data_IF_777350802770
#
_entry.id   IF_777350802770
#
_cell.length_a   1.000
_cell.length_b   1.000
_cell.length_c   1.000
_cell.angle_alpha   90.00
_cell.angle_beta   90.00
_cell.angle_gamma   90.00
#
_symmetry.space_group_name_H-M   'P 1'
#
loop_
_entity.id
_entity.type
_entity.pdbx_description
1 polymer ?
#
# COMPACT_ATOMS: atom_id res chain seq x y z
N UNK A 1 -7.76 28.11 -3.33
CA UNK A 1 -7.67 28.60 -1.96
C UNK A 1 -6.43 27.90 -1.39
N UNK A 2 -5.78 27.00 -1.87
CA UNK A 2 -4.47 26.01 -1.63
C UNK A 2 -3.39 27.02 -1.46
N UNK A 3 -3.29 27.78 -2.42
CA UNK A 3 -1.50 28.58 -2.84
C UNK A 3 -1.01 29.54 -1.68
N UNK A 4 -2.00 29.41 -0.40
CA UNK A 4 -1.12 30.30 0.41
C UNK A 4 -0.17 29.31 1.79
N UNK A 5 -0.61 28.79 2.26
CA UNK A 5 -0.69 27.57 3.21
C UNK A 5 0.40 26.44 3.20
N UNK A 6 1.45 26.62 2.94
CA UNK A 6 2.45 25.09 2.54
C UNK A 6 3.21 24.93 3.79
N UNK A 7 3.88 25.65 4.24
CA UNK A 7 4.77 25.41 5.86
C UNK A 7 4.13 26.00 6.88
N UNK A 8 4.83 25.67 8.19
CA UNK A 8 4.13 25.50 9.62
C UNK A 8 4.56 27.53 9.70
N UNK A 9 5.32 28.03 8.74
CA UNK A 9 5.97 29.51 9.37
C UNK A 9 4.50 30.88 8.60
N UNK A 10 4.15 29.66 7.66
CA UNK A 10 2.62 30.39 7.19
C UNK A 10 1.53 30.53 7.79
N UNK A 11 1.48 29.34 8.18
CA UNK A 11 0.18 29.05 9.85
C UNK A 11 0.70 30.05 11.27
N UNK A 12 1.91 29.91 11.60
CA UNK A 12 2.45 30.85 12.66
C UNK A 12 2.33 32.36 12.24
N UNK A 13 2.65 32.56 10.96
CA UNK A 13 2.29 34.58 10.45
C UNK A 13 0.92 34.74 10.62
N UNK A 14 -0.14 33.72 10.26
CA UNK A 14 -1.20 33.84 10.35
C UNK A 14 -1.91 33.70 11.58
N UNK A 15 -1.55 32.87 12.04
CA UNK A 15 -2.01 32.67 13.68
C UNK A 15 -1.17 33.90 14.72
N UNK A 16 -0.45 34.77 14.12
CA UNK A 16 0.38 36.14 14.65
C UNK A 16 -1.05 37.13 14.52
N UNK A 17 -1.17 37.16 13.23
CA UNK A 17 -2.10 38.20 12.72
C UNK A 17 -2.92 38.74 13.99
N UNK A 18 -3.94 37.70 13.93
CA UNK A 18 -5.14 38.02 15.28
C UNK A 18 -5.06 38.72 15.82
N UNK A 19 -3.76 38.77 16.87
CA UNK A 19 -2.83 39.06 17.99
C UNK A 19 -2.57 40.68 18.17
N UNK A 20 -1.82 40.65 16.99
CA UNK A 20 -1.50 42.30 16.64
C UNK A 20 -2.37 43.24 16.00
N UNK A 21 -3.31 42.59 15.55
CA UNK A 21 -4.93 43.68 15.16
C UNK A 21 -5.53 43.83 16.81
N UNK A 22 -5.99 42.35 17.80
CA UNK A 22 -6.18 42.79 18.55
C UNK A 22 -5.17 43.63 19.47
N UNK A 23 -4.01 43.76 20.00
CA UNK A 23 -3.29 44.98 20.20
C UNK A 23 -3.71 46.58 19.55
N UNK A 24 -3.83 46.53 18.51
CA UNK A 24 -4.15 47.40 17.27
C UNK A 24 -5.55 48.03 17.96
N UNK A 25 -6.23 47.35 18.12
CA UNK A 25 -7.16 47.34 18.55
C UNK A 25 -7.82 48.64 19.69
N UNK A 26 -6.82 47.42 20.78
CA UNK A 26 -6.60 48.10 22.08
C UNK A 26 -6.33 49.33 22.52
N UNK A 27 -5.97 50.23 21.24
CA UNK A 27 -6.05 51.50 21.61
C UNK A 27 -6.86 52.26 20.95
N UNK A 28 -7.76 51.95 20.55
CA UNK A 28 -8.96 52.98 20.22
C UNK A 28 -9.37 53.32 21.82
N UNK A 29 -9.93 55.02 21.80
CA UNK A 29 -9.78 55.47 22.45
C UNK A 29 -11.67 54.57 23.10
N UNK A 30 -11.76 54.53 24.57
CA UNK A 30 -12.87 54.08 25.20
C UNK A 30 -14.53 55.06 25.15
N UNK A 31 -14.23 56.52 24.79
CA UNK A 31 -15.47 57.41 24.40
C UNK A 31 -14.86 58.39 23.57
N UNK A 32 -15.12 59.15 22.83
CA UNK A 32 -15.25 60.15 21.85
C UNK A 32 -16.23 61.22 22.60
N UNK A 33 -15.66 61.66 22.55
CA UNK A 33 -16.38 63.54 22.73
C UNK A 33 -16.77 64.14 22.03
N UNK A 34 -17.67 64.75 21.14
CA UNK A 34 -18.05 65.49 20.32
C UNK A 34 -18.85 66.84 21.06
N UNK A 35 -18.27 67.84 20.79
CA UNK A 35 -18.60 68.82 21.40
C UNK A 35 -20.12 68.50 22.92
N UNK A 36 -21.18 68.57 22.77
CA UNK A 36 -21.99 68.43 23.87
C UNK A 36 -22.69 66.76 23.76
N UNK A 37 -22.02 65.71 22.87
CA UNK A 37 -22.36 64.37 22.42
C UNK A 37 -21.04 63.45 23.03
N UNK A 38 -21.31 62.44 23.91
CA UNK A 38 -20.37 61.48 24.28
C UNK A 38 -21.05 59.90 23.18
N UNK A 39 -20.06 59.80 22.67
CA UNK A 39 -19.82 58.30 21.75
C UNK A 39 -19.36 57.70 22.36
N UNK A 40 -19.61 56.46 22.85
CA UNK A 40 -18.99 55.18 23.47
C UNK A 40 -18.14 54.41 22.45
N UNK A 41 -17.27 53.85 22.70
CA UNK A 41 -16.96 52.52 21.23
C UNK A 41 -16.91 51.47 22.11
N UNK A 42 -17.48 51.12 22.64
CA UNK A 42 -17.26 49.39 23.47
C UNK A 42 -17.82 48.91 22.34
N UNK A 43 -18.98 48.88 22.07
CA UNK A 43 -19.26 48.09 21.04
C UNK A 43 -18.51 47.83 19.69
N UNK A 44 -17.76 48.96 19.41
CA UNK A 44 -16.97 48.16 17.96
C UNK A 44 -15.79 47.60 18.67
N UNK A 45 -15.30 47.68 19.78
CA UNK A 45 -14.60 47.24 20.32
C UNK A 45 -15.01 45.69 20.58
N UNK A 46 -15.81 45.05 20.81
CA UNK A 46 -16.67 43.61 21.36
C UNK A 46 -16.67 43.29 19.85
N UNK A 47 -16.88 44.41 18.65
CA UNK A 47 -17.32 43.65 17.12
C UNK A 47 -16.00 43.44 16.71
N UNK A 48 -14.99 43.84 17.51
CA UNK A 48 -13.53 43.67 16.48
C UNK A 48 -12.44 42.40 17.03
N UNK A 49 -13.00 42.37 18.76
CA UNK A 49 -12.54 41.31 19.01
C UNK A 49 -13.51 39.62 18.62
N UNK A 50 -14.55 39.80 18.42
CA UNK A 50 -15.29 38.89 18.01
C UNK A 50 -14.99 38.76 16.75
N UNK A 51 -14.62 39.54 15.85
CA UNK A 51 -13.87 39.07 14.26
C UNK A 51 -13.07 38.26 14.49
N UNK A 52 -11.82 38.84 15.27
CA UNK A 52 -10.96 38.25 15.62
C UNK A 52 -10.70 36.98 16.33
N UNK A 53 -11.73 36.84 17.23
CA UNK A 53 -11.55 35.59 17.34
C UNK A 53 -11.92 34.18 16.57
N UNK A 54 -13.09 34.94 15.97
CA UNK A 54 -13.54 33.76 14.92
C UNK A 54 -12.80 33.68 13.75
N UNK A 55 -12.01 34.75 13.44
CA UNK A 55 -10.43 34.25 12.63
C UNK A 55 -9.68 33.36 13.39
N UNK A 56 -9.17 33.14 14.42
CA UNK A 56 -8.31 32.49 14.90
C UNK A 56 -9.23 31.36 15.17
N UNK A 57 -10.50 31.25 15.61
CA UNK A 57 -10.93 29.65 15.72
C UNK A 57 -11.25 29.01 14.31
N UNK A 58 -11.15 29.35 13.17
CA UNK A 58 -11.41 29.53 11.69
C UNK A 58 -9.69 29.09 11.09
N UNK A 59 -8.74 29.44 11.62
CA UNK A 59 -7.40 29.05 11.15
C UNK A 59 -7.30 27.73 11.87
N UNK A 60 -7.78 27.73 13.34
CA UNK A 60 -6.92 26.75 14.21
C UNK A 60 -8.38 25.25 13.55
N UNK A 61 -9.43 25.27 12.76
CA UNK A 61 -9.90 24.34 12.23
C UNK A 61 -9.94 24.30 10.73
N UNK A 62 -9.40 25.10 10.25
CA UNK A 62 -8.45 24.92 8.71
C UNK A 62 -7.27 24.28 8.85
N UNK A 63 -6.25 24.64 10.02
CA UNK A 63 -5.10 23.57 10.37
C UNK A 63 -5.36 22.02 10.57
N UNK A 64 -6.38 22.01 11.31
CA UNK A 64 -6.80 20.67 11.85
C UNK A 64 -7.77 19.62 10.76
N UNK A 65 -7.96 20.68 10.20
CA UNK A 65 -8.86 20.02 8.74
C UNK A 65 -7.37 19.41 7.51
N UNK A 66 -6.47 20.59 7.27
CA UNK A 66 -5.64 20.31 6.38
C UNK A 66 -4.90 18.76 6.65
N UNK A 67 -4.42 19.17 8.18
CA UNK A 67 -3.75 17.60 9.08
C UNK A 67 -4.53 16.30 8.66
N UNK A 68 -5.79 16.73 9.27
CA UNK A 68 -6.39 15.38 8.97
C UNK A 68 -6.61 14.66 8.23
N UNK A 69 -6.94 15.76 6.49
CA UNK A 69 -6.92 15.31 4.92
C UNK A 69 -5.14 14.41 4.75
N UNK A 70 -3.97 15.63 5.37
CA UNK A 70 -2.80 14.80 5.39
C UNK A 70 -2.57 13.26 5.64
N UNK A 71 -3.12 12.79 6.82
CA UNK A 71 -2.94 11.86 7.75
C UNK A 71 -4.12 10.80 6.67
N UNK A 72 -5.22 11.17 6.07
CA UNK A 72 -6.38 10.50 5.77
C UNK A 72 -5.79 9.79 4.08
N UNK A 73 -5.18 10.93 3.53
CA UNK A 73 -4.44 10.49 2.63
C UNK A 73 -3.10 9.64 2.38
N UNK A 74 -2.13 9.89 3.50
CA UNK A 74 -0.72 8.80 3.78
C UNK A 74 -1.46 7.74 4.29
N UNK A 75 -2.55 7.45 5.22
CA UNK A 75 -3.05 6.13 5.85
C UNK A 75 -3.90 5.21 4.80
N UNK A 76 -3.94 6.02 3.78
CA UNK A 76 -4.87 5.26 2.87
C UNK A 76 -3.73 4.35 2.04
N UNK A 77 -2.35 5.15 1.26
CA UNK A 77 -1.19 4.62 0.68
C UNK A 77 -0.47 3.45 1.82
N UNK A 78 -0.76 3.98 3.27
CA UNK A 78 0.18 2.52 3.99
C UNK A 78 -0.79 1.45 3.95
N UNK A 79 -2.00 1.65 4.03
CA UNK A 79 -3.20 0.59 4.14
C UNK A 79 -2.71 -0.22 2.87
N UNK A 80 -2.65 0.40 1.54
CA UNK A 80 -2.70 -0.45 0.48
C UNK A 80 -1.13 -1.36 -0.11
N UNK A 81 0.05 -0.33 1.01
CA UNK A 81 0.96 -0.62 0.19
C UNK A 81 1.43 -2.21 1.31
N UNK A 82 1.07 -1.82 2.42
CA UNK A 82 1.02 -3.00 3.40
C UNK A 82 0.22 -4.52 2.93
N UNK A 83 -1.29 -3.84 2.47
CA UNK A 83 -1.70 -5.20 1.76
C UNK A 83 -1.02 -6.14 0.48
N UNK A 84 -0.46 -4.82 0.32
CA UNK A 84 0.37 -5.70 -1.47
C UNK A 84 1.58 -6.26 -0.48
N UNK A 85 2.84 -5.74 0.49
CA UNK A 85 3.74 -6.01 0.76
C UNK A 85 3.27 -7.43 1.51
N UNK A 86 2.30 -7.66 2.15
CA UNK A 86 1.95 -8.55 2.40
C UNK A 86 1.77 -9.86 2.06
N UNK A 87 0.92 -10.28 0.57
CA UNK A 87 0.78 -10.89 -0.06
C UNK A 87 2.23 -11.98 -0.49
N UNK A 88 1.63 -12.76 -0.70
CA UNK A 88 2.77 -13.53 -1.08
C UNK A 88 2.64 -14.35 -2.47
N UNK A 89 3.49 -13.86 -3.43
CA UNK A 89 3.65 -14.22 -4.75
C UNK A 89 3.24 -16.23 -5.48
N UNK A 90 2.31 -16.53 -5.97
CA UNK A 90 2.70 -18.02 -6.69
C UNK A 90 2.89 -18.38 -7.50
N UNK A 91 3.19 -17.17 -8.21
CA UNK A 91 3.39 -17.15 -9.80
C UNK A 91 4.71 -16.43 -10.69
N UNK A 92 5.21 -16.76 -11.41
CA UNK A 92 6.23 -16.01 -11.81
C UNK A 92 5.42 -14.60 -12.52
N UNK A 93 4.28 -14.42 -13.21
CA UNK A 93 3.36 -12.94 -13.27
C UNK A 93 3.38 -12.12 -11.97
N UNK A 94 3.01 -12.91 -11.10
CA UNK A 94 2.96 -12.52 -9.39
C UNK A 94 4.39 -11.95 -9.17
N UNK A 95 5.16 -12.66 -9.39
CA UNK A 95 6.13 -12.55 -8.37
C UNK A 95 7.36 -11.08 -9.01
N UNK A 96 6.93 -11.08 -10.88
CA UNK A 96 7.61 -9.63 -11.27
C UNK A 96 6.68 -8.22 -10.80
N UNK A 97 5.20 -8.53 -10.79
CA UNK A 97 4.63 -7.45 -10.21
C UNK A 97 4.81 -6.91 -8.74
N UNK A 98 4.79 -8.10 -8.00
CA UNK A 98 5.34 -7.40 -6.47
C UNK A 98 6.53 -7.08 -6.61
N UNK A 99 7.99 -7.27 -7.61
CA UNK A 99 9.18 -6.55 -7.65
C UNK A 99 9.12 -5.55 -8.03
N UNK A 100 8.03 -5.43 -9.42
CA UNK A 100 7.73 -3.66 -9.21
C UNK A 100 7.22 -2.95 -8.32
N UNK A 101 6.09 -3.67 -7.85
CA UNK A 101 6.03 -2.55 -6.69
C UNK A 101 6.49 -2.33 -5.48
N UNK A 102 7.39 -3.46 -5.03
CA UNK A 102 8.68 -2.86 -4.37
C UNK A 102 9.27 -1.76 -4.61
N UNK A 103 9.93 -1.48 -5.71
CA UNK A 103 10.35 -0.68 -6.44
C UNK A 103 9.83 0.83 -6.14
N UNK A 104 8.55 0.30 -6.94
CA UNK A 104 7.49 1.74 -6.54
C UNK A 104 7.68 2.08 -5.08
N UNK A 105 7.43 1.58 -4.11
CA UNK A 105 7.05 1.65 -2.83
C UNK A 105 8.84 2.03 -2.54
N UNK A 106 9.66 1.58 -2.81
CA UNK A 106 11.26 2.43 -2.49
C UNK A 106 11.07 3.50 -2.98
N UNK A 107 10.60 3.96 -4.11
CA UNK A 107 10.79 5.37 -4.50
C UNK A 107 9.88 6.35 -3.60
N UNK A 108 8.65 6.26 -3.23
CA UNK A 108 7.74 6.68 -2.53
C UNK A 108 7.97 7.22 -1.44
N UNK A 109 8.61 6.38 -0.57
CA UNK A 109 9.40 6.27 0.45
C UNK A 109 9.89 7.79 1.42
N UNK A 110 10.59 8.10 0.32
CA UNK A 110 11.32 9.35 0.77
C UNK A 110 10.33 10.44 1.12
N UNK A 111 9.47 10.61 -0.36
CA UNK A 111 8.29 11.32 0.17
C UNK A 111 7.19 11.30 0.98
N UNK A 112 7.01 10.03 1.04
CA UNK A 112 6.06 9.95 2.06
C UNK A 112 6.91 10.29 3.77
N UNK A 113 7.72 10.45 3.50
CA UNK A 113 8.69 10.33 5.08
C UNK A 113 8.83 12.31 5.16
N UNK A 114 9.17 13.01 3.90
CA UNK A 114 8.94 14.39 4.14
C UNK A 114 7.35 15.20 4.38
N UNK A 115 6.95 14.31 3.74
CA UNK A 115 5.08 14.49 4.07
C UNK A 115 4.63 13.96 5.83
N UNK A 116 5.09 12.88 6.14
CA UNK A 116 4.78 12.81 7.50
C UNK A 116 5.51 13.67 8.30
N UNK A 117 6.72 14.19 7.89
CA UNK A 117 7.59 15.18 8.47
C UNK A 117 6.60 16.32 9.16
N UNK A 118 6.23 17.30 7.54
CA UNK A 118 5.22 18.65 7.68
C UNK A 118 4.17 18.25 8.66
N UNK A 119 3.30 16.98 8.52
CA UNK A 119 2.27 16.64 9.07
C UNK A 119 2.45 17.14 10.85
N UNK A 120 3.86 16.50 11.30
CA UNK A 120 4.04 16.50 12.73
C UNK A 120 4.67 17.77 13.03
N UNK A 121 5.23 18.53 12.04
CA UNK A 121 5.38 19.96 12.06
C UNK A 121 4.11 20.81 12.34
N UNK A 122 3.13 21.07 11.49
CA UNK A 122 1.37 21.12 11.43
C UNK A 122 1.13 20.90 13.04
N UNK A 123 0.96 19.78 13.90
CA UNK A 123 0.16 19.12 14.29
C UNK A 123 1.00 19.40 15.86
N UNK A 124 2.33 19.75 16.10
CA UNK A 124 3.01 21.02 16.91
C UNK A 124 2.56 22.06 17.57
N UNK A 125 2.31 22.86 15.78
CA UNK A 125 1.45 24.04 16.15
C UNK A 125 0.01 24.34 16.44
N UNK A 126 -0.10 23.19 15.97
CA UNK A 126 -2.01 23.06 16.15
C UNK A 126 -2.05 22.61 17.84
N UNK A 127 -1.37 21.54 18.15
CA UNK A 127 -1.23 21.28 20.13
C UNK A 127 -0.83 22.65 20.78
N UNK A 128 0.38 23.79 20.63
CA UNK A 128 0.47 24.75 20.98
C UNK A 128 -0.62 25.48 20.59
N UNK A 129 -1.27 25.95 19.70
CA UNK A 129 -3.02 26.79 19.80
C UNK A 129 -3.64 26.53 20.16
N UNK A 130 -4.15 24.86 20.13
CA UNK A 130 -5.67 24.37 20.13
C UNK A 130 -5.60 23.46 21.04
N UNK A 131 -4.83 23.85 22.07
CA UNK A 131 -4.93 22.51 23.06
C UNK A 131 -4.47 21.46 22.86
N UNK A 132 -4.98 20.99 21.56
CA UNK A 132 -4.89 19.12 21.43
C UNK A 132 -4.71 19.01 19.84
N UNK A 133 -3.76 17.95 19.26
CA UNK A 133 -3.65 17.58 17.90
C UNK A 133 -4.14 16.73 17.50
N UNK A 134 -3.57 15.93 16.18
CA UNK A 134 -4.77 15.30 15.66
C UNK A 134 -4.41 13.80 16.26
N UNK A 135 -5.30 13.40 16.31
CA UNK A 135 -5.84 11.77 17.02
C UNK A 135 -5.30 11.00 16.37
N UNK A 136 -5.72 10.47 15.38
CA UNK A 136 -5.13 9.76 14.09
C UNK A 136 -3.59 10.05 13.90
N UNK A 137 -3.01 10.75 13.72
CA UNK A 137 -1.90 10.71 13.58
C UNK A 137 -0.84 9.68 14.07
N UNK A 138 -0.94 8.99 16.08
CA UNK A 138 -0.47 8.20 16.40
C UNK A 138 -0.65 6.72 15.20
N UNK A 139 -1.49 6.65 15.40
CA UNK A 139 -2.14 5.46 14.20
C UNK A 139 -1.45 5.49 13.04
N UNK A 140 -1.19 6.73 12.04
CA UNK A 140 -0.75 6.95 10.86
C UNK A 140 0.57 6.44 10.93
N UNK A 141 1.37 6.72 12.15
CA UNK A 141 2.64 6.66 12.45
C UNK A 141 3.04 4.98 12.70
N UNK A 142 2.84 4.61 13.63
CA UNK A 142 2.69 3.04 13.50
C UNK A 142 2.29 2.49 12.25
N UNK A 143 1.62 2.90 11.12
CA UNK A 143 1.61 2.32 10.16
C UNK A 143 2.78 2.35 9.34
N UNK A 144 3.18 3.64 9.46
CA UNK A 144 4.58 3.90 8.46
C UNK A 144 5.77 2.99 9.23
N UNK A 145 5.58 2.41 10.43
CA UNK A 145 6.61 1.87 10.75
C UNK A 145 6.37 0.00 10.42
N UNK A 146 4.84 0.08 10.28
CA UNK A 146 4.60 -1.01 9.86
C UNK A 146 5.33 -1.50 8.18
N UNK A 147 4.58 -0.76 7.46
CA UNK A 147 5.45 -0.05 6.08
C UNK A 147 6.60 -0.09 5.49
N UNK A 148 7.84 0.20 6.72
CA UNK A 148 9.32 -0.07 6.55
C UNK A 148 9.73 -1.10 6.94
N UNK A 149 8.78 -1.52 7.45
CA UNK A 149 9.49 -3.46 7.88
C UNK A 149 8.93 -4.06 7.19
N UNK A 150 7.70 -3.92 6.69
CA UNK A 150 7.05 -4.98 5.47
C UNK A 150 8.47 -5.00 4.27
N UNK A 151 8.41 -3.31 4.09
CA UNK A 151 9.18 -3.21 2.55
C UNK A 151 10.95 -3.82 2.75
N UNK A 152 11.56 -3.30 4.09
CA UNK A 152 12.90 -3.66 3.98
C UNK A 152 12.61 -5.40 3.69
N UNK A 153 12.00 -6.00 4.21
CA UNK A 153 11.63 -7.45 4.15
C UNK A 153 11.36 -7.92 3.44
N UNK A 154 10.30 -7.34 2.49
CA UNK A 154 9.80 -7.93 0.69
C UNK A 154 10.48 -8.28 -0.06
N UNK A 155 11.67 -8.03 -0.31
CA UNK A 155 12.91 -8.65 -1.06
C UNK A 155 13.47 -9.76 -0.31
N UNK A 156 13.38 -10.06 1.03
CA UNK A 156 13.67 -11.91 1.30
C UNK A 156 12.31 -12.39 0.84
N UNK A 157 11.00 -11.92 1.49
CA UNK A 157 10.09 -12.65 0.96
C UNK A 157 10.26 -12.91 -0.62
N UNK A 158 10.48 -12.02 -1.48
CA UNK A 158 10.09 -12.24 -2.84
C UNK A 158 10.80 -13.46 -3.36
N UNK A 159 12.93 -13.29 -2.90
CA UNK A 159 13.94 -14.40 -3.51
C UNK A 159 13.03 -15.80 -2.73
N UNK A 160 12.68 -16.01 -1.55
CA UNK A 160 11.97 -16.89 -1.28
C UNK A 160 10.70 -17.99 -2.19
N UNK A 161 9.93 -17.17 -2.05
CA UNK A 161 9.26 -17.70 -3.22
C UNK A 161 9.58 -17.92 -4.87
N UNK A 162 10.58 -17.07 -5.36
CA UNK A 162 11.36 -17.40 -6.42
C UNK A 162 11.87 -18.92 -6.00
N UNK A 163 12.23 -18.92 -4.74
CA UNK A 163 12.90 -20.98 -4.47
C UNK A 163 12.07 -21.69 -4.50
N UNK A 164 11.18 -21.37 -4.15
CA UNK A 164 9.75 -22.46 -3.21
C UNK A 164 9.16 -22.68 -4.97
N UNK A 165 9.08 -21.77 -6.04
CA UNK A 165 8.28 -21.90 -7.70
C UNK A 165 9.47 -22.90 -7.83
N UNK A 166 10.88 -22.57 -8.04
CA UNK A 166 12.16 -23.46 -8.64
C UNK A 166 12.01 -24.86 -8.10
N UNK A 167 11.79 -24.81 -6.93
CA UNK A 167 11.53 -26.28 -6.17
C UNK A 167 10.31 -27.23 -6.73
N UNK A 168 9.11 -26.53 -7.11
CA UNK A 168 8.07 -26.94 -6.81
C UNK A 168 7.60 -27.48 -8.95
N UNK A 169 8.84 -26.32 -9.40
CA UNK A 169 9.26 -27.28 -10.81
C UNK A 169 10.10 -28.41 -11.10
N UNK A 170 11.38 -28.52 -10.34
CA UNK A 170 12.11 -29.65 -10.33
C UNK A 170 11.61 -30.89 -9.70
N UNK A 171 10.37 -30.56 -8.81
CA UNK A 171 9.55 -31.98 -8.37
C UNK A 171 8.76 -32.39 -9.24
N UNK A 172 8.34 -31.35 -9.89
CA UNK A 172 7.10 -31.79 -11.02
C UNK A 172 8.27 -32.71 -12.34
N UNK A 173 9.04 -32.01 -12.43
CA UNK A 173 10.15 -32.27 -13.73
C UNK A 173 10.33 -33.91 -13.25
N UNK A 174 11.20 -33.81 -11.80
CA UNK A 174 11.07 -35.20 -11.44
C UNK A 174 9.97 -36.21 -11.52
N UNK A 175 9.07 -35.69 -11.16
CA UNK A 175 7.65 -36.85 -11.02
C UNK A 175 7.38 -37.34 -12.49
N UNK A 176 7.36 -36.56 -13.65
CA UNK A 176 7.14 -36.89 -15.07
C UNK A 176 8.43 -37.72 -15.48
N UNK A 177 9.45 -37.46 -15.18
CA UNK A 177 11.21 -38.26 -15.67
C UNK A 177 10.20 -39.68 -14.92
N UNK A 178 9.99 -39.49 -13.88
CA UNK A 178 9.52 -40.94 -12.64
C UNK A 178 8.78 -41.62 -13.61
N UNK A 179 7.63 -41.13 -14.11
CA UNK A 179 6.73 -41.91 -14.70
C UNK A 179 6.52 -42.13 -16.40
N UNK A 180 7.65 -41.53 -17.01
CA UNK A 180 8.21 -41.97 -18.13
C UNK A 180 8.92 -42.83 -18.39
N UNK A 181 10.00 -43.20 -17.41
CA UNK A 181 11.04 -44.27 -16.90
C UNK A 181 9.98 -45.29 -16.53
N UNK A 182 8.79 -45.29 -15.86
CA UNK A 182 7.68 -46.39 -15.55
C UNK A 182 7.30 -46.90 -17.19
N UNK A 183 6.91 -45.86 -17.50
CA UNK A 183 5.81 -46.48 -18.88
C UNK A 183 6.55 -47.35 -19.87
N UNK A 184 8.11 -46.59 -19.88
CA UNK A 184 8.98 -47.18 -20.87
C UNK A 184 9.50 -48.47 -20.81
N UNK A 185 9.87 -48.78 -18.87
CA UNK A 185 10.28 -50.00 -18.51
C UNK A 185 9.06 -50.97 -18.77
N UNK A 186 8.15 -51.10 -18.44
CA UNK A 186 6.32 -51.35 -18.58
C UNK A 186 6.42 -51.60 -20.36
N UNK A 187 6.42 -51.00 -21.19
CA UNK A 187 6.75 -50.99 -22.21
C UNK A 187 7.61 -52.07 -22.92
N UNK A 188 8.67 -51.85 -22.35
CA UNK A 188 9.88 -53.16 -23.18
C UNK A 188 9.86 -54.13 -22.51
N UNK A 189 9.11 -54.64 -21.53
CA UNK A 189 8.68 -55.84 -20.26
C UNK A 189 7.89 -56.51 -21.36
N UNK A 190 6.37 -55.98 -21.37
CA UNK A 190 5.27 -56.47 -21.87
C UNK A 190 4.72 -56.04 -23.61
N UNK A 191 5.55 -55.08 -24.75
CA UNK A 191 5.18 -54.81 -25.80
C UNK A 191 5.01 -55.54 -26.39
N UNK A 192 4.02 -56.31 -27.27
CA UNK A 192 3.81 -57.33 -27.98
C UNK A 192 4.77 -57.68 -29.11
N UNK A 193 5.00 -59.40 -28.98
CA UNK A 193 6.03 -59.79 -29.94
C UNK A 193 4.85 -60.35 -30.95
N UNK A 194 6.31 -59.69 -32.25
CA UNK A 194 5.40 -59.98 -33.91
C UNK A 194 5.26 -62.28 -33.89
N UNK A 195 5.92 -62.74 -32.84
CA UNK A 195 5.60 -64.36 -33.00
C UNK A 195 4.29 -64.58 -32.29
N UNK A 196 3.86 -64.13 -31.34
CA UNK A 196 2.69 -64.32 -30.56
C UNK A 196 1.39 -63.94 -31.54
N UNK A 197 1.40 -63.11 -32.44
CA UNK A 197 0.35 -62.14 -32.68
C UNK A 197 -0.87 -62.65 -34.09
N UNK A 198 0.59 -64.18 -34.48
CA UNK A 198 0.06 -64.62 -35.89
C UNK A 198 -0.92 -65.90 -35.59
N UNK A 199 -0.88 -66.30 -34.14
CA UNK A 199 -1.79 -67.83 -34.12
C UNK A 199 -3.21 -67.55 -33.29
N UNK A 200 -3.67 -66.52 -32.14
CA UNK A 200 -4.77 -66.21 -31.35
C UNK A 200 -4.93 -65.50 -31.53
N UNK A 201 -6.75 -65.12 -31.53
CA UNK A 201 -7.50 -63.88 -31.71
C UNK A 201 -7.31 -62.67 -30.89
N UNK A 202 -7.07 -63.56 -29.32
CA UNK A 202 -7.35 -63.13 -28.20
C UNK A 202 -6.17 -62.03 -27.35
N UNK A 203 -4.93 -62.74 -27.78
CA UNK A 203 -3.56 -62.49 -27.95
C UNK A 203 -3.81 -60.75 -28.99
N UNK A 204 -4.14 -61.27 -29.63
CA UNK A 204 -4.27 -59.56 -30.41
C UNK A 204 -5.28 -58.57 -30.03
N UNK A 205 -6.18 -58.93 -29.42
CA UNK A 205 -7.25 -58.09 -28.65
C UNK A 205 -6.37 -57.72 -27.41
N UNK A 206 -5.77 -58.06 -26.70
CA UNK A 206 -5.17 -58.18 -25.46
C UNK A 206 -4.17 -57.29 -25.80
N UNK A 207 -3.73 -56.93 -27.36
CA UNK A 207 -1.74 -56.58 -27.57
C UNK A 207 -2.87 -55.22 -27.92
N UNK A 208 -3.69 -55.20 -28.40
CA UNK A 208 -4.63 -53.49 -29.00
C UNK A 208 -4.93 -52.92 -27.64
N UNK A 209 -5.44 -53.45 -26.68
CA UNK A 209 -5.90 -52.74 -25.23
C UNK A 209 -4.84 -52.28 -24.81
N UNK A 210 -3.66 -52.84 -24.57
CA UNK A 210 -2.30 -52.58 -23.80
C UNK A 210 -2.12 -51.57 -24.53
N UNK A 211 -1.69 -51.28 -26.24
CA UNK A 211 -0.92 -49.98 -26.52
C UNK A 211 -2.13 -49.26 -26.88
N UNK A 212 -2.78 -49.15 -26.96
CA UNK A 212 -4.16 -48.48 -26.07
C UNK A 212 -4.00 -47.64 -25.06
N UNK A 213 -3.84 -47.99 -24.16
CA UNK A 213 -3.63 -47.62 -22.63
C UNK A 213 -2.33 -46.90 -22.49
N UNK A 214 -1.38 -47.75 -22.85
CA UNK A 214 0.19 -47.07 -23.10
C UNK A 214 0.08 -45.65 -24.14
N UNK A 215 -0.72 -45.77 -24.80
CA UNK A 215 -0.72 -44.63 -25.52
C UNK A 215 -1.79 -43.62 -24.99
N UNK A 216 -2.75 -43.71 -24.69
CA UNK A 216 -3.55 -42.69 -23.29
C UNK A 216 -2.71 -41.98 -22.07
N UNK A 217 -1.45 -43.02 -21.82
CA UNK A 217 -0.93 -42.63 -20.32
C UNK A 217 0.24 -41.95 -21.52
N UNK A 218 0.86 -42.16 -22.08
CA UNK A 218 1.64 -41.43 -23.29
C UNK A 218 1.13 -39.68 -23.26
N UNK A 219 -0.13 -39.90 -23.74
CA UNK A 219 -0.49 -38.42 -24.43
C UNK A 219 -0.43 -38.07 -22.81
N UNK A 220 -0.71 -38.53 -21.63
CA UNK A 220 -1.51 -37.45 -20.26
C UNK A 220 -0.02 -37.44 -19.95
N UNK A 221 0.83 -37.63 -19.76
CA UNK A 221 2.44 -37.26 -20.20
C UNK A 221 2.56 -36.10 -20.79
N UNK A 222 2.46 -36.41 -22.52
CA UNK A 222 2.25 -35.35 -22.78
C UNK A 222 1.88 -33.81 -22.95
N UNK A 223 0.79 -34.03 -22.17
CA UNK A 223 -0.04 -32.80 -22.14
C UNK A 223 0.61 -32.55 -20.61
N UNK A 224 0.71 -32.73 -19.64
CA UNK A 224 1.25 -32.52 -18.52
C UNK A 224 2.60 -31.48 -18.44
N UNK A 225 3.36 -32.65 -19.63
CA UNK A 225 5.18 -31.62 -19.87
C UNK A 225 4.59 -30.56 -20.24
N UNK A 226 3.84 -30.13 -21.48
CA UNK A 226 3.34 -28.99 -22.23
C UNK A 226 2.86 -28.12 -20.67
N UNK A 227 2.07 -28.14 -20.00
CA UNK A 227 2.13 -27.20 -19.03
C UNK A 227 3.10 -26.98 -18.10
N UNK A 228 4.21 -27.20 -18.22
CA UNK A 228 5.26 -27.27 -17.26
C UNK A 228 6.30 -26.11 -17.95
N UNK A 229 6.19 -26.21 -19.62
CA UNK A 229 6.82 -25.59 -20.32
C UNK A 229 6.09 -23.94 -20.37
#
# INVERSE_FOLDING_TARGET
MDERFTGDADWEAQIKLPKGKGREAEKLPSEIKLECILVTTSAVWNAIDDMLQRLFDTLVWTLRHSINTQIQTIGQFFSQAVTVLSSRPQSIDEIVDADRKHTEFGRSKKEMKEMMSIIDEKNRLLRSIGGSGAEQLLATMQQWEEFELMLDSHQIMIREQVGVLKSNVSKNIKMLTDEAEKLFARWNQFKPKNEKLSEDRDAVLSAIEFIKEKRLQFNELQASREKIS
#
